data_IF_814252840949
#
_entry.id   IF_814252840949
#
_cell.length_a   1.000
_cell.length_b   1.000
_cell.length_c   1.000
_cell.angle_alpha   90.00
_cell.angle_beta   90.00
_cell.angle_gamma   90.00
#
_symmetry.space_group_name_H-M   'P 1'
#
loop_
_entity.id
_entity.type
_entity.pdbx_description
1 polymer ?
#
# COMPACT_ATOMS: atom_id res chain seq x y z
N UNK A 1 2.87 -11.96 5.00
CA UNK A 1 3.16 -11.83 3.33
C UNK A 1 2.69 -10.30 3.24
N UNK A 2 3.07 -10.07 2.45
CA UNK A 2 3.35 -8.19 2.02
C UNK A 2 3.06 -8.04 0.77
N UNK A 3 2.20 -7.42 0.46
CA UNK A 3 1.24 -6.85 -0.92
C UNK A 3 2.13 -5.78 -1.10
N UNK A 4 3.30 -5.48 -2.17
CA UNK A 4 3.47 -4.42 -2.96
C UNK A 4 3.48 -3.87 -3.73
N UNK A 5 2.40 -4.23 -5.06
CA UNK A 5 2.11 -4.22 -6.30
C UNK A 5 2.84 -5.58 -6.84
N UNK A 6 1.99 -5.87 -7.97
CA UNK A 6 2.48 -6.43 -9.32
C UNK A 6 2.93 -6.13 -10.82
N UNK A 7 4.04 -6.46 -11.23
CA UNK A 7 4.07 -5.63 -12.70
C UNK A 7 3.50 -5.75 -13.51
N UNK A 8 2.73 -4.38 -13.94
CA UNK A 8 1.28 -4.33 -15.18
C UNK A 8 2.22 -3.49 -16.10
N UNK A 9 2.64 -4.93 -17.06
CA UNK A 9 3.18 -3.55 -17.82
C UNK A 9 4.73 -3.14 -17.79
N UNK A 10 5.39 -2.21 -18.25
CA UNK A 10 6.44 -1.31 -18.44
C UNK A 10 6.25 -0.85 -17.34
N UNK A 11 7.48 -0.29 -16.47
CA UNK A 11 7.49 0.89 -15.44
C UNK A 11 6.11 1.19 -14.73
N UNK A 12 5.38 -0.07 -14.27
CA UNK A 12 3.97 0.33 -13.41
C UNK A 12 4.12 -0.84 -12.58
N UNK A 13 3.26 -1.01 -11.73
CA UNK A 13 2.64 -1.64 -10.43
C UNK A 13 1.40 -1.41 -10.73
N UNK A 14 0.17 -2.60 -10.92
CA UNK A 14 -1.05 -2.78 -9.84
C UNK A 14 -1.23 -3.57 -8.76
N UNK A 15 -2.34 -3.14 -7.95
CA UNK A 15 -2.09 -4.04 -6.65
C UNK A 15 -3.97 -4.59 -6.88
N UNK A 16 -4.02 -5.68 -7.09
CA UNK A 16 -4.85 -6.66 -6.64
C UNK A 16 -5.22 -6.97 -5.52
N UNK A 17 -6.40 -6.47 -5.30
CA UNK A 17 -7.26 -6.59 -3.79
C UNK A 17 -7.38 -7.89 -3.83
N UNK A 18 -8.12 -8.60 -4.85
CA UNK A 18 -7.97 -9.99 -4.24
C UNK A 18 -7.32 -10.60 -4.17
N UNK A 19 -6.03 -10.50 -4.09
CA UNK A 19 -4.14 -11.19 -3.79
C UNK A 19 -4.60 -11.02 -2.00
N UNK A 20 -4.83 -9.74 -1.49
CA UNK A 20 -5.30 -9.51 0.10
C UNK A 20 -5.58 -10.77 0.55
N UNK A 21 -6.84 -11.39 0.18
CA UNK A 21 -7.54 -12.78 0.71
C UNK A 21 -6.67 -13.89 0.63
N UNK A 22 -6.57 -13.94 -0.89
CA UNK A 22 -5.77 -15.38 -0.90
C UNK A 22 -4.33 -15.57 -0.11
N UNK A 23 -3.27 -14.05 0.37
CA UNK A 23 -2.50 -14.81 0.94
C UNK A 23 -3.00 -14.73 2.58
N UNK A 24 -4.13 -14.22 2.70
CA UNK A 24 -4.78 -14.13 4.20
C UNK A 24 -4.71 -15.89 4.29
N UNK A 25 -5.62 -16.73 3.26
CA UNK A 25 -6.05 -17.74 3.80
C UNK A 25 -4.62 -19.07 3.38
N UNK A 26 -3.40 -17.98 3.48
CA UNK A 26 -2.48 -19.18 3.67
C UNK A 26 -1.58 -18.92 4.97
N UNK A 27 -2.68 -18.51 6.54
CA UNK A 27 -2.19 -18.22 7.32
C UNK A 27 -1.11 -18.04 7.55
N UNK A 28 -0.67 -16.52 7.01
CA UNK A 28 0.28 -15.78 7.16
C UNK A 28 -0.27 -14.43 7.67
N UNK A 29 0.35 -13.66 8.58
CA UNK A 29 0.15 -12.21 8.85
C UNK A 29 0.21 -11.29 7.35
N UNK A 30 -1.01 -10.70 6.68
CA UNK A 30 -1.48 -10.15 5.61
C UNK A 30 -0.68 -8.65 5.75
N UNK A 31 0.30 -7.98 5.02
CA UNK A 31 0.20 -6.63 5.31
C UNK A 31 0.50 -6.04 3.90
N UNK A 32 -0.04 -4.88 3.75
CA UNK A 32 0.14 -3.76 2.47
C UNK A 32 1.03 -2.82 2.78
N UNK A 33 1.80 -2.38 1.64
CA UNK A 33 2.88 -1.52 1.55
C UNK A 33 2.22 -0.74 0.45
N UNK A 34 1.99 0.17 1.42
CA UNK A 34 1.47 1.49 0.97
C UNK A 34 1.79 2.30 -0.04
N UNK A 35 3.43 2.41 0.19
CA UNK A 35 4.83 3.78 -0.58
C UNK A 35 5.28 2.71 -1.43
N UNK A 36 5.32 1.48 -1.30
CA UNK A 36 6.00 0.55 -2.65
C UNK A 36 5.03 0.14 -3.82
N UNK A 37 3.89 0.23 -3.39
CA UNK A 37 2.73 -0.33 -4.28
C UNK A 37 2.27 0.77 -5.01
N UNK A 38 3.21 2.08 -5.04
CA UNK A 38 2.63 3.37 -5.70
C UNK A 38 4.32 3.73 -6.63
N UNK A 39 5.11 2.97 -6.44
CA UNK A 39 6.18 3.09 -7.26
C UNK A 39 5.94 2.86 -8.73
N UNK A 40 6.25 3.78 -9.17
CA UNK A 40 6.84 3.62 -10.91
C UNK A 40 7.85 3.48 -11.11
N UNK A 41 8.19 1.84 -11.44
CA UNK A 41 9.83 1.22 -11.41
C UNK A 41 10.57 1.42 -12.94
N UNK A 42 11.76 2.26 -12.76
CA UNK A 42 12.25 2.38 -13.59
C UNK A 42 11.62 3.88 -14.69
N UNK A 43 11.12 4.55 -14.10
CA UNK A 43 10.53 5.32 -14.61
C UNK A 43 10.72 7.07 -14.17
N UNK A 44 11.40 6.74 -13.54
CA UNK A 44 12.41 8.61 -12.79
C UNK A 44 13.54 8.94 -13.21
N UNK A 45 14.26 9.88 -13.21
CA UNK A 45 15.02 10.61 -14.07
C UNK A 45 15.07 10.93 -15.30
N UNK A 46 16.26 11.18 -16.27
CA UNK A 46 16.05 11.81 -17.32
C UNK A 46 15.92 10.32 -18.34
N UNK A 47 16.74 9.06 -18.17
CA UNK A 47 16.94 7.79 -18.65
C UNK A 47 16.36 6.95 -17.86
N UNK A 48 15.59 7.03 -17.06
CA UNK A 48 14.76 5.78 -16.25
C UNK A 48 16.03 5.07 -15.20
N UNK A 49 17.03 5.90 -14.75
CA UNK A 49 18.09 5.45 -13.89
C UNK A 49 17.49 5.66 -12.08
N UNK A 50 16.00 6.16 -11.96
CA UNK A 50 15.63 6.02 -10.65
C UNK A 50 14.06 5.71 -10.76
N UNK A 51 13.12 5.12 -9.69
CA UNK A 51 12.35 4.70 -9.61
C UNK A 51 11.23 6.07 -9.77
N UNK A 52 10.21 6.11 -10.37
CA UNK A 52 9.42 7.46 -10.03
C UNK A 52 7.96 7.01 -9.15
N UNK A 53 6.88 7.57 -9.06
CA UNK A 53 6.18 7.42 -7.55
C UNK A 53 4.73 8.34 -7.84
N UNK A 54 3.61 7.48 -7.34
CA UNK A 54 2.74 7.78 -7.12
C UNK A 54 2.37 8.84 -5.82
N UNK A 55 3.01 9.17 -5.12
CA UNK A 55 2.36 9.39 -3.61
C UNK A 55 1.11 9.82 -3.41
N UNK A 56 0.58 10.65 -4.04
CA UNK A 56 -1.02 11.11 -3.97
C UNK A 56 -1.81 10.27 -3.88
N UNK A 57 -1.90 9.12 -4.34
CA UNK A 57 -3.07 7.76 -4.31
C UNK A 57 -2.59 6.80 -3.21
N UNK A 58 -1.48 7.21 -2.07
CA UNK A 58 -1.49 6.47 -0.93
C UNK A 58 -2.81 6.74 -0.06
N UNK A 59 -3.45 7.62 0.24
CA UNK A 59 -4.77 7.78 0.72
C UNK A 59 -6.13 6.55 0.30
N UNK A 60 -5.98 6.28 -1.37
CA UNK A 60 -7.00 6.06 -1.68
C UNK A 60 -6.17 4.53 -1.91
N UNK A 61 -5.22 3.86 -2.35
CA UNK A 61 -4.58 2.79 -2.04
C UNK A 61 -4.81 1.99 -0.80
N UNK A 62 -4.05 2.37 0.65
CA UNK A 62 -4.39 2.42 1.85
C UNK A 62 -6.08 1.98 2.37
N UNK A 63 -6.68 3.06 1.94
CA UNK A 63 -8.02 2.41 2.15
C UNK A 63 -8.48 1.29 1.54
N UNK A 64 -8.54 1.48 0.06
CA UNK A 64 -9.31 0.47 -0.76
C UNK A 64 -8.76 -0.88 0.06
N UNK A 65 -7.62 -1.09 0.30
CA UNK A 65 -6.45 -2.22 0.73
C UNK A 65 -7.19 -2.66 2.09
N UNK A 66 -7.40 -1.43 3.02
CA UNK A 66 -7.97 -1.72 4.56
C UNK A 66 -9.62 -2.23 4.22
N UNK A 67 -10.34 -1.66 3.09
CA UNK A 67 -11.49 -1.75 3.15
C UNK A 67 -12.24 -3.60 2.65
N UNK A 68 -11.38 -4.32 2.37
CA UNK A 68 -10.94 -5.74 1.97
C UNK A 68 -11.58 -6.70 3.80
N UNK A 69 -10.62 -5.84 4.08
CA UNK A 69 -10.79 -6.72 6.25
C UNK A 69 -9.65 -8.12 6.05
N UNK A 70 -9.28 -8.04 4.77
CA UNK A 70 -7.85 -9.30 5.36
C UNK A 70 -7.12 -8.54 5.31
N UNK A 71 -6.45 -7.41 5.88
CA UNK A 71 -4.99 -7.23 6.73
C UNK A 71 -5.12 -7.17 8.05
N UNK A 72 -3.66 -7.41 8.45
CA UNK A 72 -2.82 -7.44 9.74
C UNK A 72 -2.15 -6.12 9.97
N UNK A 73 -1.77 -5.16 8.70
CA UNK A 73 -1.03 -4.02 9.35
C UNK A 73 -0.80 -3.45 8.03
N UNK A 74 0.26 -2.63 8.11
CA UNK A 74 0.58 -1.74 7.01
C UNK A 74 1.57 -1.58 7.06
N UNK A 75 2.77 -1.31 6.08
CA UNK A 75 3.79 -0.72 6.17
C UNK A 75 3.95 0.38 5.29
N UNK A 76 5.09 1.37 5.28
CA UNK A 76 4.72 2.92 5.35
C UNK A 76 6.10 3.34 5.62
N UNK A 77 6.97 4.16 4.11
CA UNK A 77 8.32 4.78 5.19
C UNK A 77 8.09 6.44 4.84
N UNK A 78 8.46 6.45 5.58
CA UNK A 78 8.26 8.29 5.58
C UNK A 78 9.85 9.09 6.28
N UNK A 79 9.79 10.29 5.80
CA UNK A 79 10.94 11.01 6.00
C UNK A 79 10.41 12.76 6.19
N UNK A 80 11.41 12.99 6.61
CA UNK A 80 10.86 14.78 7.31
C UNK A 80 11.04 15.21 6.20
N UNK A 81 11.39 15.23 5.44
CA UNK A 81 11.60 15.75 3.92
C UNK A 81 11.79 15.30 2.73
N UNK A 82 10.62 14.34 2.17
CA UNK A 82 10.52 13.23 1.37
C UNK A 82 11.37 13.80 0.23
N UNK A 83 11.06 15.04 0.05
CA UNK A 83 12.37 15.27 -1.76
C UNK A 83 13.81 14.89 -1.47
N UNK A 84 14.13 15.17 -0.63
CA UNK A 84 15.61 14.88 -0.32
C UNK A 84 16.13 13.81 0.08
N UNK A 85 14.73 12.66 0.42
CA UNK A 85 15.37 10.91 0.80
C UNK A 85 16.50 10.40 -0.29
N UNK A 86 17.10 9.95 -0.05
CA UNK A 86 18.16 9.20 -0.02
C UNK A 86 17.60 8.44 -1.04
N UNK A 87 16.45 8.03 -1.11
CA UNK A 87 15.87 6.26 -1.82
C UNK A 87 14.53 7.06 -1.54
N UNK A 88 13.53 6.14 -2.99
CA UNK A 88 12.57 6.19 -2.77
C UNK A 88 11.84 7.87 -2.67
N UNK A 89 12.16 8.88 -3.38
CA UNK A 89 11.26 9.98 -2.70
C UNK A 89 10.35 10.49 -2.85
N UNK A 90 10.41 9.58 -4.41
CA UNK A 90 9.30 9.84 -4.65
C UNK A 90 7.87 9.10 -4.75
N UNK A 91 7.75 8.44 -3.48
CA UNK A 91 6.80 7.66 -2.56
C UNK A 91 6.43 7.75 -1.13
N UNK A 92 7.82 8.00 -0.36
CA UNK A 92 7.80 8.19 0.87
C UNK A 92 6.83 9.54 1.67
N UNK A 93 5.89 9.51 2.84
CA UNK A 93 5.44 10.43 3.16
C UNK A 93 6.28 11.22 4.06
N UNK A 94 5.79 12.37 4.05
CA UNK A 94 6.19 13.00 5.39
C UNK A 94 5.18 12.85 6.34
N UNK A 95 5.87 12.79 7.63
CA UNK A 95 5.51 12.65 8.99
C UNK A 95 3.66 12.96 9.08
N UNK A 96 3.73 14.45 8.54
CA UNK A 96 2.34 14.93 8.60
C UNK A 96 1.55 14.04 7.68
N UNK A 97 2.08 13.83 6.88
CA UNK A 97 1.22 12.73 5.78
C UNK A 97 0.92 11.67 6.48
N UNK A 98 1.71 10.91 6.79
CA UNK A 98 1.97 9.79 7.59
C UNK A 98 0.39 9.89 8.58
N UNK A 99 1.15 10.92 9.48
CA UNK A 99 0.06 10.77 10.91
C UNK A 99 -1.18 11.20 10.08
N UNK A 100 -1.75 12.03 9.11
CA UNK A 100 -2.90 12.14 8.53
C UNK A 100 -3.74 11.32 8.39
N UNK A 101 -2.77 10.15 7.17
CA UNK A 101 -3.24 9.02 6.65
C UNK A 101 -3.68 8.06 7.75
N UNK A 102 -2.65 7.49 8.73
CA UNK A 102 -3.28 6.92 10.12
C UNK A 102 -4.22 7.27 10.57
N UNK A 103 -4.57 8.06 11.11
CA UNK A 103 -5.74 8.83 11.49
C UNK A 103 -6.76 8.21 10.90
N UNK A 104 -6.52 7.85 9.29
CA UNK A 104 -8.03 7.57 8.57
C UNK A 104 -8.14 6.07 8.47
N UNK A 105 -6.90 5.62 8.33
CA UNK A 105 -6.88 3.99 7.92
C UNK A 105 -6.96 3.61 9.28
N UNK A 106 -6.40 3.51 10.55
CA UNK A 106 -6.91 2.50 11.43
C UNK A 106 -8.09 2.65 11.90
N UNK A 107 -8.98 3.86 12.38
CA UNK A 107 -10.04 3.23 13.08
C UNK A 107 -11.22 2.50 12.04
N UNK A 108 -10.76 2.61 10.60
CA UNK A 108 -11.47 1.79 9.52
C UNK A 108 -11.04 0.12 9.55
N UNK A 109 -9.55 0.01 9.93
CA UNK A 109 -8.72 -1.47 9.91
C UNK A 109 -9.46 -2.25 11.40
N UNK A 110 -9.88 -1.03 12.04
CA UNK A 110 -10.59 -2.29 13.60
C UNK A 110 -11.89 -2.11 13.40
N UNK A 111 -12.68 -1.65 12.70
CA UNK A 111 -14.28 -2.17 12.21
C UNK A 111 -14.03 -3.34 11.51
N UNK A 112 -12.80 -3.53 10.46
CA UNK A 112 -13.29 -3.97 9.21
C UNK A 112 -12.44 -5.48 9.19
N UNK A 113 -11.69 -5.38 10.20
CA UNK A 113 -10.98 -6.55 9.98
C UNK A 113 -11.53 -7.90 11.05
N UNK A 114 -12.69 -7.93 11.65
CA UNK A 114 -13.69 -8.69 11.82
C UNK A 114 -14.87 -9.04 11.11
N UNK A 115 -14.67 -8.09 10.22
CA UNK A 115 -16.04 -8.40 8.76
C UNK A 115 -15.73 -9.47 8.28
N UNK A 116 -14.68 -10.39 7.76
CA UNK A 116 -14.25 -11.51 7.11
C UNK A 116 -15.41 -11.96 7.23
N UNK A 117 -15.87 -12.70 8.37
CA UNK A 117 -17.06 -13.56 8.59
C UNK A 117 -18.41 -13.51 7.69
N UNK A 118 -18.82 -12.40 7.16
CA UNK A 118 -19.97 -11.90 5.85
C UNK A 118 -19.06 -12.45 4.93
N UNK A 119 -18.39 -12.98 4.41
CA UNK A 119 -17.77 -13.39 3.21
C UNK A 119 -18.19 -14.94 3.23
N UNK A 120 -18.85 -15.66 4.21
CA UNK A 120 -19.11 -16.81 4.41
C UNK A 120 -20.91 -17.26 3.64
N UNK A 121 -21.06 -15.98 3.52
CA UNK A 121 -22.07 -16.28 2.54
C UNK A 121 -22.12 -17.07 0.89
N UNK A 122 -20.67 -16.52 0.60
CA UNK A 122 -20.32 -16.89 -0.64
C UNK A 122 -19.73 -18.78 -0.49
N UNK A 123 -20.02 -19.24 0.40
CA UNK A 123 -19.38 -20.54 1.24
C UNK A 123 -20.28 -21.78 1.04
#
# INVERSE_FOLDING_TARGET
LTERGVTFGYGNLIVDMRGLKIMSDMGAPTIFDITHSLQLPAAGGSSGEVSGGLRNFAPVLARSATATGYLDGYFLEVHADPNNAKSDAATQLSIEQATVLLRQIIPLWYHLKGSTQSDRVFV
#
